data_IF_709426591452
#
_entry.id   IF_709426591452
#
_cell.length_a   1.000
_cell.length_b   1.000
_cell.length_c   1.000
_cell.angle_alpha   90.00
_cell.angle_beta   90.00
_cell.angle_gamma   90.00
#
_symmetry.space_group_name_H-M   'P 1'
#
loop_
_entity.id
_entity.type
_entity.pdbx_description
1 polymer ?
#
# COMPACT_ATOMS: atom_id res chain seq x y z
N UNK A 1 0.07 7.95 18.41
CA UNK A 1 0.53 8.84 17.17
C UNK A 1 1.10 7.62 15.83
N UNK A 2 0.96 8.83 14.61
CA UNK A 2 0.81 7.91 13.32
C UNK A 2 1.83 8.47 12.82
N UNK A 3 2.70 7.54 12.12
CA UNK A 3 4.21 8.18 11.31
C UNK A 3 3.52 7.98 10.12
N UNK A 4 3.79 9.09 8.71
CA UNK A 4 3.38 8.72 7.76
C UNK A 4 4.64 8.72 7.00
N UNK A 5 4.11 7.36 5.69
CA UNK A 5 5.77 7.08 5.25
C UNK A 5 5.82 7.11 3.64
N UNK A 6 6.51 7.78 3.03
CA UNK A 6 6.27 8.93 1.75
C UNK A 6 7.44 7.94 0.85
N UNK A 7 7.63 6.82 0.25
CA UNK A 7 8.46 6.65 -0.46
C UNK A 7 8.75 7.49 -1.77
N UNK A 8 9.82 8.24 -2.31
CA UNK A 8 9.62 9.21 -3.43
C UNK A 8 10.82 9.16 -4.78
N UNK A 9 10.58 8.47 -5.67
CA UNK A 9 11.27 8.81 -6.80
C UNK A 9 11.03 9.31 -7.88
N UNK A 10 11.32 10.32 -8.64
CA UNK A 10 11.27 11.14 -9.23
C UNK A 10 9.77 11.52 -9.46
N UNK A 11 9.40 12.24 -8.36
CA UNK A 11 7.80 12.29 -8.34
C UNK A 11 7.18 14.08 -8.07
N UNK A 12 8.31 14.51 -8.48
CA UNK A 12 8.33 15.84 -8.87
C UNK A 12 6.78 16.97 -9.38
N UNK A 13 6.20 16.08 -9.88
CA UNK A 13 4.64 16.51 -10.41
C UNK A 13 3.49 16.05 -9.65
N UNK A 14 4.11 14.83 -8.12
CA UNK A 14 2.50 14.46 -7.23
C UNK A 14 2.89 14.92 -6.25
N UNK A 15 4.23 14.96 -5.83
CA UNK A 15 4.75 14.81 -4.24
C UNK A 15 4.35 15.88 -3.58
N UNK A 16 4.05 17.14 -3.95
CA UNK A 16 3.31 18.54 -3.03
C UNK A 16 1.90 18.31 -2.92
N UNK A 17 1.39 17.71 -3.92
CA UNK A 17 -0.33 17.31 -3.47
C UNK A 17 -0.42 16.04 -2.76
N UNK A 18 0.21 15.13 -2.40
CA UNK A 18 0.29 13.49 -1.71
C UNK A 18 0.41 14.30 -0.40
N UNK A 19 1.44 15.36 -0.37
CA UNK A 19 2.04 15.58 1.12
C UNK A 19 0.99 16.69 1.38
N UNK A 20 0.36 17.71 0.94
CA UNK A 20 -1.01 18.33 1.56
C UNK A 20 -2.24 17.54 1.71
N UNK A 21 -2.41 16.31 1.00
CA UNK A 21 -3.38 15.74 1.44
C UNK A 21 -3.45 14.77 2.64
N UNK A 22 -1.69 14.78 3.60
CA UNK A 22 -1.63 14.40 4.83
C UNK A 22 -2.36 15.57 5.67
N UNK A 23 -1.21 16.73 4.99
CA UNK A 23 -1.51 18.08 6.00
C UNK A 23 -3.49 18.27 5.98
N UNK A 24 -4.15 18.17 5.22
CA UNK A 24 -5.09 18.36 5.27
C UNK A 24 -6.22 17.35 6.06
N UNK A 25 -5.52 16.32 6.54
CA UNK A 25 -6.35 15.67 7.35
C UNK A 25 -7.20 16.33 8.47
N UNK A 26 -8.27 15.86 8.74
CA UNK A 26 -9.05 16.03 9.79
C UNK A 26 -8.70 15.97 11.51
N UNK A 27 -7.97 14.58 11.47
CA UNK A 27 -7.10 14.48 12.50
C UNK A 27 -5.45 14.09 12.35
N UNK A 28 -5.34 15.92 11.61
CA UNK A 28 -3.95 15.53 11.91
C UNK A 28 -3.01 16.46 12.94
N UNK A 29 -3.68 16.34 14.32
CA UNK A 29 -3.35 16.05 15.25
C UNK A 29 -2.58 14.59 15.81
N UNK A 30 -3.27 13.74 15.01
CA UNK A 30 -2.57 12.29 15.47
C UNK A 30 -1.44 11.96 14.42
N UNK A 31 -1.03 12.40 13.54
CA UNK A 31 0.09 12.89 12.56
C UNK A 31 0.72 12.98 13.57
N UNK A 32 2.20 12.76 13.89
CA UNK A 32 3.48 12.94 14.86
C UNK A 32 4.30 13.50 13.55
N UNK A 33 4.46 12.87 12.45
CA UNK A 33 5.27 13.15 11.59
C UNK A 33 5.41 12.50 9.94
N UNK A 34 5.44 13.62 9.01
CA UNK A 34 5.97 12.89 7.71
C UNK A 34 7.16 12.52 7.07
N UNK A 35 7.63 11.29 7.11
CA UNK A 35 8.82 11.29 6.43
C UNK A 35 8.68 10.93 5.03
N UNK A 36 9.40 11.60 4.46
CA UNK A 36 9.73 11.51 3.01
C UNK A 36 10.80 10.71 2.30
N UNK A 37 11.00 10.04 2.40
CA UNK A 37 12.10 8.86 1.60
C UNK A 37 12.52 8.89 0.11
N UNK A 38 13.44 10.15 -0.04
CA UNK A 38 13.82 10.19 -1.57
C UNK A 38 15.34 9.25 -1.77
N UNK A 39 14.23 8.45 -2.56
CA UNK A 39 15.20 7.53 -2.87
C UNK A 39 16.12 7.32 -4.28
N UNK A 40 16.71 8.47 -4.39
CA UNK A 40 17.77 8.86 -5.31
C UNK A 40 17.33 9.72 -6.42
N UNK A 41 16.33 10.31 -6.75
CA UNK A 41 15.87 11.41 -7.31
C UNK A 41 16.13 12.40 -7.74
N UNK A 42 16.59 12.62 -9.77
CA UNK A 42 17.24 13.11 -10.21
C UNK A 42 16.51 14.25 -10.99
N UNK A 43 15.29 14.03 -10.70
CA UNK A 43 14.29 15.59 -11.05
C UNK A 43 14.23 16.53 -9.88
N UNK A 44 13.15 18.03 -10.17
CA UNK A 44 13.25 18.28 -9.03
C UNK A 44 12.22 18.32 -7.98
N UNK A 45 12.28 16.92 -7.37
CA UNK A 45 11.49 16.46 -6.22
C UNK A 45 11.71 17.07 -4.80
N UNK A 46 12.89 17.02 -5.01
CA UNK A 46 13.27 17.40 -2.93
C UNK A 46 13.26 19.55 -3.02
N UNK A 47 13.69 19.45 -4.18
CA UNK A 47 13.44 20.95 -4.36
C UNK A 47 11.55 21.80 -4.40
N UNK A 48 11.09 20.92 -4.84
CA UNK A 48 9.56 21.24 -5.43
C UNK A 48 9.19 21.38 -3.53
N UNK A 49 9.12 19.78 -2.75
CA UNK A 49 8.76 20.08 -1.55
C UNK A 49 9.40 21.05 -0.51
N UNK A 50 10.37 21.40 -0.56
CA UNK A 50 11.28 22.76 0.10
C UNK A 50 10.59 23.72 -0.19
N UNK A 51 10.24 24.11 -1.76
CA UNK A 51 9.68 25.35 -1.76
C UNK A 51 8.05 25.44 -1.58
N UNK A 52 6.90 24.50 -1.21
CA UNK A 52 5.75 24.56 -1.72
C UNK A 52 5.39 24.07 -0.02
N UNK A 53 6.16 23.25 0.55
CA UNK A 53 5.59 22.77 1.95
C UNK A 53 6.49 23.13 3.17
N UNK A 54 6.45 23.94 3.96
CA UNK A 54 6.79 24.53 5.32
C UNK A 54 6.02 24.14 6.36
N UNK A 55 6.38 22.56 6.75
CA UNK A 55 5.83 21.88 8.00
C UNK A 55 7.11 21.39 8.86
N UNK A 56 6.84 21.53 10.39
CA UNK A 56 7.38 21.05 11.06
C UNK A 56 7.43 19.72 11.49
N UNK A 57 6.44 19.15 11.00
CA UNK A 57 6.32 17.54 10.81
C UNK A 57 7.26 16.97 9.82
N UNK A 58 7.52 17.27 8.81
CA UNK A 58 8.04 17.13 7.66
C UNK A 58 9.89 17.37 7.54
N UNK A 59 10.10 15.40 7.92
CA UNK A 59 10.92 15.31 7.21
C UNK A 59 11.45 14.54 5.86
N UNK A 60 12.56 15.11 5.57
CA UNK A 60 13.25 14.44 3.99
C UNK A 60 14.26 13.81 4.66
N UNK A 61 14.59 12.46 4.07
CA UNK A 61 15.79 11.41 4.39
C UNK A 61 16.11 11.23 2.69
N UNK A 62 17.54 11.24 2.38
CA UNK A 62 17.64 11.36 1.11
C UNK A 62 19.11 9.71 1.35
N UNK A 63 18.73 8.89 0.60
CA UNK A 63 19.35 7.73 -0.18
C UNK A 63 19.68 7.48 -1.41
N UNK A 64 20.55 6.47 -1.89
CA UNK A 64 21.39 5.92 -2.82
C UNK A 64 19.70 5.17 -3.54
N UNK A 65 19.36 5.62 -4.71
CA UNK A 65 18.10 4.64 -5.13
C UNK A 65 18.53 2.98 -4.88
N UNK A 66 17.40 2.22 -4.00
CA UNK A 66 17.59 1.04 -3.54
C UNK A 66 16.01 0.32 -3.83
N UNK A 67 14.99 1.16 -4.72
CA UNK A 67 13.67 1.06 -4.64
C UNK A 67 12.39 0.91 -3.95
N UNK A 68 11.13 0.69 -3.79
CA UNK A 68 10.44 1.38 -3.32
C UNK A 68 10.32 0.25 -1.80
N UNK A 69 10.77 -0.88 -2.20
CA UNK A 69 10.78 -1.64 -0.40
C UNK A 69 12.27 -1.30 0.16
N UNK A 70 12.92 -0.43 -0.07
CA UNK A 70 14.18 -0.03 0.45
C UNK A 70 13.75 0.98 0.76
N UNK A 71 13.15 2.08 0.60
CA UNK A 71 12.65 3.36 1.14
C UNK A 71 11.50 3.31 1.97
N UNK A 72 10.35 2.27 1.86
CA UNK A 72 9.82 1.96 3.15
C UNK A 72 10.49 1.35 4.13
N UNK A 73 11.28 0.71 4.16
CA UNK A 73 11.69 0.25 5.29
C UNK A 73 12.72 1.44 5.82
N UNK A 74 13.06 1.98 5.50
CA UNK A 74 14.17 3.16 5.78
C UNK A 74 13.27 4.07 6.49
N UNK A 75 11.84 4.29 6.14
CA UNK A 75 10.83 5.35 6.58
C UNK A 75 10.11 4.32 7.75
N UNK A 76 10.08 3.00 8.06
CA UNK A 76 9.78 2.09 9.09
C UNK A 76 10.90 2.30 10.40
N UNK A 77 11.77 2.17 9.70
CA UNK A 77 13.01 2.29 11.00
C UNK A 77 13.19 3.61 11.72
N UNK A 78 12.77 4.86 10.62
CA UNK A 78 13.01 5.87 11.30
C UNK A 78 11.59 6.75 12.14
N UNK A 79 10.86 5.82 11.64
CA UNK A 79 9.09 6.48 12.50
C UNK A 79 9.30 6.11 13.78
N UNK A 80 8.76 7.28 15.07
CA UNK A 80 8.95 7.23 16.21
C UNK A 80 6.95 6.76 16.84
N UNK A 81 6.11 7.24 15.45
CA UNK A 81 4.36 6.82 15.52
C UNK A 81 4.78 5.08 16.48
N UNK A 82 3.34 4.91 16.57
CA UNK A 82 2.93 3.63 17.29
C UNK A 82 1.95 3.14 15.94
N UNK A 83 1.62 3.86 15.20
CA UNK A 83 1.07 3.56 13.69
C UNK A 83 1.97 3.90 12.83
N UNK A 84 2.34 3.06 11.55
CA UNK A 84 2.87 3.51 10.50
C UNK A 84 1.95 3.50 9.43
N UNK A 85 1.55 4.53 8.70
CA UNK A 85 0.49 4.97 7.50
C UNK A 85 1.96 4.87 6.61
N UNK A 86 1.61 4.45 5.08
CA UNK A 86 2.22 4.68 4.02
C UNK A 86 1.07 5.09 2.93
N UNK A 87 1.78 5.86 2.44
CA UNK A 87 1.34 6.32 1.15
C UNK A 87 2.30 6.79 -0.04
N UNK A 88 2.25 6.71 -1.38
CA UNK A 88 2.56 6.52 -2.32
C UNK A 88 2.77 7.86 -2.92
N UNK A 89 3.57 8.21 -3.54
CA UNK A 89 3.80 9.94 -3.71
C UNK A 89 3.54 10.00 -4.89
N UNK A 90 2.36 9.52 -5.46
CA UNK A 90 1.30 9.80 -6.37
C UNK A 90 0.12 9.63 -6.10
N UNK A 91 -0.10 9.72 -5.05
CA UNK A 91 -1.26 9.42 -4.21
C UNK A 91 -1.86 9.98 -3.55
N UNK A 92 -3.51 10.68 -3.22
CA UNK A 92 -3.75 11.82 -2.46
C UNK A 92 -4.52 11.06 -1.51
N UNK A 93 -4.37 11.31 0.07
CA UNK A 93 -5.36 10.97 0.83
C UNK A 93 -6.94 12.23 1.51
N UNK A 94 -7.96 11.57 1.26
CA UNK A 94 -9.07 12.44 1.32
C UNK A 94 -9.17 12.67 3.15
N UNK A 95 -9.86 13.79 3.36
CA UNK A 95 -9.70 14.18 4.63
C UNK A 95 -9.66 13.67 5.43
N UNK A 96 -11.04 12.75 5.58
CA UNK A 96 -11.52 12.08 6.73
C UNK A 96 -10.68 10.67 7.04
N UNK A 97 -9.88 10.24 6.08
CA UNK A 97 -9.21 9.09 5.79
C UNK A 97 -8.50 8.54 7.37
N UNK A 98 -7.24 9.52 7.86
CA UNK A 98 -7.15 8.82 9.46
C UNK A 98 -7.85 8.98 10.47
N UNK A 99 -9.17 9.89 10.44
CA UNK A 99 -10.19 10.06 11.60
C UNK A 99 -11.37 8.62 11.34
N UNK A 100 -11.31 8.09 10.20
CA UNK A 100 -12.14 6.83 10.40
C UNK A 100 -11.20 6.08 10.48
N UNK A 101 -10.39 5.73 10.24
CA UNK A 101 -9.29 4.52 10.25
C UNK A 101 -8.97 4.58 12.07
N UNK A 102 -8.72 5.47 12.82
CA UNK A 102 -8.47 5.63 14.21
C UNK A 102 -10.03 5.60 15.00
N UNK A 103 -10.78 6.01 14.65
CA UNK A 103 -12.38 6.05 15.17
C UNK A 103 -12.73 3.63 15.26
N UNK A 104 -12.55 3.50 13.77
CA UNK A 104 -12.42 1.69 13.85
C UNK A 104 -11.40 1.46 14.83
N UNK A 105 -9.95 1.51 14.99
CA UNK A 105 -8.98 1.13 16.03
C UNK A 105 -9.61 1.55 17.81
N UNK A 106 -10.05 2.89 17.60
CA UNK A 106 -10.53 3.24 19.01
C UNK A 106 -11.86 1.97 19.73
N UNK A 107 -13.08 1.83 18.49
CA UNK A 107 -14.25 0.74 18.68
C UNK A 107 -13.54 -1.03 18.59
N UNK A 108 -12.51 -0.97 17.93
CA UNK A 108 -12.18 -2.29 17.79
C UNK A 108 -10.36 -2.55 18.22
N UNK A 109 -10.16 -2.46 19.13
CA UNK A 109 -8.54 -2.73 19.86
C UNK A 109 -7.38 -3.79 19.51
N UNK A 110 -8.38 -4.74 19.20
CA UNK A 110 -7.77 -6.03 18.48
C UNK A 110 -7.19 -5.40 16.82
N UNK A 111 -7.97 -4.50 16.22
CA UNK A 111 -6.77 -4.26 15.20
C UNK A 111 -5.69 -3.97 15.09
N UNK A 112 -4.64 -4.54 14.45
CA UNK A 112 -3.30 -3.55 14.18
C UNK A 112 -2.62 -3.44 12.58
N UNK A 113 -4.26 -3.97 11.58
CA UNK A 113 -3.92 -3.63 10.40
C UNK A 113 -5.28 -2.98 9.77
N UNK A 114 -5.18 -2.25 9.21
CA UNK A 114 -6.30 -1.51 8.50
C UNK A 114 -6.00 -0.52 7.28
N UNK A 115 -7.03 -0.65 6.59
CA UNK A 115 -6.81 -0.28 4.95
C UNK A 115 -8.49 0.32 4.41
N UNK A 116 -8.46 1.26 3.54
CA UNK A 116 -9.73 2.03 3.44
C UNK A 116 -9.97 1.50 1.58
N UNK A 117 -11.23 1.62 1.55
CA UNK A 117 -11.74 1.90 -0.23
C UNK A 117 -10.26 3.18 -1.07
N UNK A 118 -10.62 2.66 -2.60
CA UNK A 118 -9.83 3.81 -3.14
C UNK A 118 -10.63 4.13 -4.33
N UNK A 119 -10.60 5.03 -5.18
CA UNK A 119 -11.01 5.59 -6.18
C UNK A 119 -12.80 5.37 -6.87
N UNK A 120 -13.71 5.22 -5.70
CA UNK A 120 -14.72 4.61 -5.18
C UNK A 120 -15.02 3.26 -6.07
N UNK A 121 -14.07 2.48 -6.11
CA UNK A 121 -14.04 0.96 -5.90
C UNK A 121 -15.20 -0.20 -5.58
N UNK A 122 -16.24 -0.79 -6.74
CA UNK A 122 -16.93 -1.71 -6.31
C UNK A 122 -16.42 -2.95 -5.55
N UNK A 123 -16.51 -2.82 -4.16
CA UNK A 123 -15.53 -4.21 -3.52
C UNK A 123 -16.93 -4.94 -2.93
N UNK A 124 -16.59 -6.51 -3.00
CA UNK A 124 -17.22 -7.33 -2.51
C UNK A 124 -16.13 -8.01 -1.56
N UNK A 125 -16.38 -7.86 -0.56
CA UNK A 125 -15.85 -8.77 0.98
C UNK A 125 -16.49 -9.33 1.72
N UNK A 126 -15.22 -10.30 2.89
CA UNK A 126 -15.49 -11.30 3.48
C UNK A 126 -16.42 -11.06 4.77
N UNK A 127 -16.20 -11.01 6.00
CA UNK A 127 -17.05 -10.98 7.03
C UNK A 127 -17.42 -9.54 7.54
N UNK A 128 -18.41 -9.41 7.70
CA UNK A 128 -19.05 -7.74 8.18
C UNK A 128 -18.89 -7.87 9.49
N UNK A 129 -18.49 -6.68 10.18
CA UNK A 129 -18.03 -6.80 11.25
C UNK A 129 -18.93 -5.30 11.75
N UNK A 130 -18.87 -4.42 10.80
CA UNK A 130 -19.54 -2.97 11.17
C UNK A 130 -20.66 -2.33 9.86
N UNK A 131 -21.04 -1.50 9.68
CA UNK A 131 -21.75 -1.20 8.42
C UNK A 131 -21.05 -0.47 7.54
N UNK A 132 -19.89 -0.53 7.96
CA UNK A 132 -18.51 -0.31 6.93
C UNK A 132 -17.23 -0.79 7.18
N UNK A 133 -17.42 -1.75 7.86
CA UNK A 133 -16.09 -1.92 8.69
C UNK A 133 -15.60 -4.06 8.25
N UNK A 134 -14.86 -4.30 7.52
CA UNK A 134 -15.06 -5.77 6.96
C UNK A 134 -13.79 -5.96 7.74
N UNK A 135 -13.89 -7.39 7.68
CA UNK A 135 -12.57 -8.51 8.16
C UNK A 135 -12.39 -9.36 7.29
N UNK A 136 -10.71 -9.21 6.74
CA UNK A 136 -10.49 -9.94 5.75
C UNK A 136 -9.17 -11.02 5.71
N UNK A 137 -9.09 -12.11 5.18
CA UNK A 137 -8.27 -13.54 5.84
C UNK A 137 -7.39 -13.52 4.29
N UNK A 138 -6.09 -14.04 4.54
CA UNK A 138 -5.52 -14.37 3.40
C UNK A 138 -6.50 -15.33 2.02
N UNK A 139 -7.11 -15.13 2.64
CA UNK A 139 -8.28 -15.86 1.29
C UNK A 139 -8.74 -14.62 0.14
N UNK A 140 -8.84 -13.56 0.91
CA UNK A 140 -9.32 -12.53 0.43
C UNK A 140 -8.22 -11.21 -0.52
N UNK A 141 -6.71 -11.55 0.72
CA UNK A 141 -5.56 -10.59 -0.17
C UNK A 141 -5.35 -11.93 -0.95
N UNK A 142 -5.16 -13.21 -1.06
CA UNK A 142 -5.15 -13.90 -2.49
C UNK A 142 -5.83 -13.04 -3.94
N UNK A 143 -7.15 -13.33 -3.64
CA UNK A 143 -8.26 -12.91 -4.59
C UNK A 143 -8.33 -11.66 -5.25
N UNK A 144 -8.08 -10.37 -4.36
CA UNK A 144 -7.13 -9.30 -4.84
C UNK A 144 -6.76 -8.98 -3.66
N UNK A 145 -5.43 -8.35 -3.98
CA UNK A 145 -4.33 -7.89 -3.34
C UNK A 145 -4.58 -6.61 -2.57
N UNK A 146 -5.17 -6.82 -1.39
CA UNK A 146 -5.47 -5.64 -0.34
C UNK A 146 -4.89 -5.20 0.55
N UNK A 147 -4.88 -3.87 1.31
CA UNK A 147 -5.48 -2.95 1.01
C UNK A 147 -4.68 -2.66 -0.12
N UNK A 148 -4.96 -1.24 -0.86
CA UNK A 148 -3.63 -0.25 -1.34
C UNK A 148 -2.58 -0.16 -0.94
N UNK A 149 -1.55 -0.07 -0.96
CA UNK A 149 -0.67 0.63 0.11
C UNK A 149 -0.58 2.17 0.81
N UNK A 150 -1.28 2.91 -0.10
CA UNK A 150 -1.74 4.40 0.64
C UNK A 150 -2.58 3.99 1.88
N UNK A 151 -3.76 3.13 1.50
CA UNK A 151 -4.41 3.58 2.23
C UNK A 151 -4.11 2.73 3.96
N UNK A 152 -2.91 1.47 3.95
CA UNK A 152 -2.69 0.76 4.46
C UNK A 152 -1.79 1.76 6.06
N UNK A 153 -2.69 1.19 7.67
CA UNK A 153 -2.32 1.87 8.66
C UNK A 153 -2.05 0.64 9.59
N UNK A 154 -0.87 0.41 10.07
CA UNK A 154 -0.10 -0.45 10.49
C UNK A 154 0.40 -0.59 11.63
N UNK A 155 -0.17 -1.35 12.97
CA UNK A 155 0.84 -0.94 14.34
C UNK A 155 2.34 -0.94 14.18
N UNK A 156 3.48 -0.55 14.67
CA UNK A 156 4.31 -0.49 14.24
C UNK A 156 5.24 -2.05 14.92
N UNK A 157 4.54 -2.62 16.30
CA UNK A 157 4.85 -3.63 16.79
C UNK A 157 4.80 -4.69 15.41
N UNK A 158 3.74 -4.57 14.60
CA UNK A 158 3.73 -5.83 13.69
C UNK A 158 4.87 -6.13 12.62
N UNK A 159 5.30 -5.21 12.09
CA UNK A 159 7.00 -5.29 11.67
C UNK A 159 8.35 -5.78 12.56
N UNK A 160 7.83 -6.25 13.56
CA UNK A 160 8.80 -6.57 14.57
C UNK A 160 8.65 -7.87 14.54
N UNK A 161 7.34 -8.46 14.37
CA UNK A 161 6.70 -9.64 14.70
C UNK A 161 7.06 -10.62 12.39
N UNK A 162 6.82 -9.62 11.60
CA UNK A 162 6.32 -10.41 10.17
C UNK A 162 7.83 -9.93 9.50
N UNK A 163 8.78 -8.84 10.24
CA UNK A 163 9.94 -8.31 9.50
C UNK A 163 9.32 -7.30 8.62
N UNK A 164 10.21 -6.79 7.94
CA UNK A 164 10.33 -5.57 6.76
C UNK A 164 9.99 -5.83 5.23
N UNK A 165 9.45 -5.12 4.46
CA UNK A 165 9.70 -5.18 3.08
C UNK A 165 10.37 -6.31 2.39
N UNK A 166 10.79 -7.14 1.89
CA UNK A 166 11.73 -7.60 0.54
C UNK A 166 11.88 -7.09 -0.29
N UNK A 167 13.29 -6.13 0.06
CA UNK A 167 14.16 -5.36 -1.30
C UNK A 167 14.67 -6.13 -1.72
N UNK A 168 14.64 -7.43 -2.17
CA UNK A 168 15.16 -8.42 -3.49
C UNK A 168 13.67 -8.43 -4.32
N UNK A 169 12.46 -7.77 -3.84
CA UNK A 169 11.06 -7.65 -4.86
C UNK A 169 10.74 -6.56 -5.21
N UNK A 170 10.98 -6.72 -6.55
CA UNK A 170 10.75 -5.29 -7.48
C UNK A 170 9.64 -5.62 -7.82
N UNK A 171 8.34 -6.06 -7.60
CA UNK A 171 7.19 -6.74 -8.06
C UNK A 171 6.18 -7.61 -6.90
N UNK A 172 4.88 -6.75 -6.51
CA UNK A 172 3.99 -7.39 -5.51
C UNK A 172 4.84 -7.74 -4.37
N UNK A 173 5.63 -6.50 -3.52
CA UNK A 173 6.14 -6.58 -2.60
C UNK A 173 5.33 -6.25 -1.55
N UNK A 174 4.50 -5.52 -2.15
CA UNK A 174 3.17 -5.09 -1.11
C UNK A 174 2.07 -6.25 -0.74
N UNK A 175 1.57 -7.25 -2.24
CA UNK A 175 1.43 -8.63 -1.61
C UNK A 175 2.17 -9.92 -0.77
N UNK A 176 3.36 -9.89 -0.71
CA UNK A 176 3.89 -10.54 0.51
C UNK A 176 3.80 -9.61 1.46
N UNK A 177 4.23 -7.66 2.03
CA UNK A 177 4.26 -8.02 3.21
C UNK A 177 2.70 -8.29 3.87
N UNK A 178 1.57 -8.17 2.81
CA UNK A 178 -0.17 -8.51 3.66
C UNK A 178 -0.40 -9.76 3.59
N UNK A 179 0.56 -10.40 2.89
CA UNK A 179 0.41 -11.87 2.99
C UNK A 179 0.90 -12.49 4.48
N UNK A 180 1.82 -11.91 4.86
CA UNK A 180 3.22 -12.30 6.04
C UNK A 180 2.06 -11.41 7.31
N UNK A 181 1.46 -10.61 7.63
CA UNK A 181 0.75 -9.80 8.33
C UNK A 181 -0.67 -10.46 8.16
N UNK A 182 -1.44 -10.65 7.33
CA UNK A 182 -2.67 -11.52 7.55
C UNK A 182 -2.51 -13.18 7.89
N UNK A 183 -1.71 -13.61 8.21
CA UNK A 183 -1.41 -14.85 8.71
C UNK A 183 -1.33 -14.87 10.00
N UNK A 184 -0.87 -13.67 10.89
CA UNK A 184 -1.04 -13.50 12.22
C UNK A 184 -2.18 -12.37 12.16
N UNK A 185 -2.19 -11.29 11.73
CA UNK A 185 -3.09 -10.40 12.11
C UNK A 185 -4.41 -9.79 10.58
N UNK A 186 -5.61 -10.20 11.29
CA UNK A 186 -6.65 -9.85 9.74
C UNK A 186 -6.26 -8.85 9.46
N UNK A 187 -6.75 -8.18 8.10
CA UNK A 187 -7.24 -6.69 7.88
C UNK A 187 -8.52 -6.91 8.17
N UNK A 188 -8.22 -5.50 8.46
CA UNK A 188 -9.91 -4.67 8.79
C UNK A 188 -9.78 -4.06 7.39
N UNK A 189 -10.79 -3.88 7.00
CA UNK A 189 -11.11 -3.06 5.71
C UNK A 189 -12.45 -1.94 5.79
N UNK A 190 -12.36 -0.57 5.40
CA UNK A 190 -13.40 0.66 5.24
C UNK A 190 -13.80 0.39 3.83
N UNK A 191 -14.91 0.36 3.42
CA UNK A 191 -15.54 0.41 2.46
C UNK A 191 -15.96 1.57 1.69
N UNK A 192 -15.60 2.64 2.85
CA UNK A 192 -15.59 4.32 2.29
C UNK A 192 -14.25 4.37 1.77
N UNK A 193 -14.23 4.97 0.24
CA UNK A 193 -13.51 5.86 -0.57
C UNK A 193 -12.91 6.94 0.20
N UNK A 194 -11.77 6.69 0.84
CA UNK A 194 -10.28 7.74 1.55
C UNK A 194 -9.39 8.01 0.79
N UNK A 195 -9.22 7.33 -0.50
CA UNK A 195 -8.00 7.52 -1.21
C UNK A 195 -8.50 7.91 -2.39
N UNK A 196 -7.27 8.95 -3.57
CA UNK A 196 -7.40 8.96 -4.85
C UNK A 196 -6.10 8.54 -4.88
N UNK A 197 -5.81 7.46 -5.73
CA UNK A 197 -4.99 6.32 -6.53
C UNK A 197 -4.60 7.23 -7.59
N UNK A 198 -3.04 7.28 -8.15
CA UNK A 198 -2.35 7.63 -9.29
C UNK A 198 -3.04 8.64 -10.11
N UNK A 199 -3.83 9.65 -9.96
CA UNK A 199 -4.81 10.86 -10.71
C UNK A 199 -5.64 9.83 -11.88
N UNK A 200 -6.37 8.98 -10.80
CA UNK A 200 -7.22 8.20 -11.99
C UNK A 200 -6.86 7.55 -12.81
N UNK A 201 -5.52 6.51 -12.46
CA UNK A 201 -5.09 6.43 -13.21
C UNK A 201 -5.64 4.31 -13.61
N UNK A 202 -5.54 3.67 -14.83
CA UNK A 202 -6.26 2.06 -14.82
C UNK A 202 -5.13 1.63 -13.66
N UNK A 203 -5.17 0.23 -13.31
CA UNK A 203 -4.90 -0.03 -11.76
C UNK A 203 -3.79 -1.04 -12.52
N UNK A 204 -3.25 -1.14 -13.50
CA UNK A 204 -2.71 -1.94 -14.70
C UNK A 204 -2.33 -1.67 -15.94
N UNK A 205 -1.33 -2.32 -16.35
CA UNK A 205 -0.65 -1.92 -17.77
C UNK A 205 -0.28 -0.43 -18.50
N UNK A 206 -0.44 0.41 -18.19
CA UNK A 206 -0.19 1.64 -18.40
C UNK A 206 0.85 2.71 -17.56
N UNK A 207 1.24 2.60 -16.84
CA UNK A 207 2.33 3.21 -16.41
C UNK A 207 2.34 2.37 -15.05
N UNK A 208 4.23 3.22 -14.79
CA UNK A 208 4.31 2.46 -13.31
C UNK A 208 5.16 0.87 -12.77
N UNK A 209 5.59 0.44 -12.01
CA UNK A 209 5.60 -0.70 -11.70
C UNK A 209 4.62 -1.76 -11.93
N UNK A 210 3.53 -1.62 -12.02
CA UNK A 210 2.19 -2.76 -12.58
C UNK A 210 1.92 -2.19 -14.00
N UNK A 211 2.37 -1.87 -14.43
CA UNK A 211 2.60 -2.05 -16.31
C UNK A 211 3.54 -2.85 -16.49
N UNK A 212 4.00 -3.60 -15.63
CA UNK A 212 5.53 -5.00 -16.40
C UNK A 212 4.32 -5.92 -15.56
N UNK A 213 3.26 -6.56 -16.47
CA UNK A 213 2.13 -7.88 -15.87
C UNK A 213 3.03 -8.96 -16.00
N UNK A 214 4.11 -9.25 -16.88
CA UNK A 214 5.02 -10.62 -15.93
C UNK A 214 5.24 -10.68 -15.19
N UNK A 215 6.33 -9.14 -14.85
CA UNK A 215 6.88 -8.87 -13.10
C UNK A 215 6.20 -9.45 -11.96
N UNK A 216 4.53 -8.70 -12.12
CA UNK A 216 3.81 -8.85 -11.58
C UNK A 216 3.19 -10.09 -11.13
N UNK A 217 3.35 -10.86 -12.11
CA UNK A 217 2.75 -12.13 -12.19
C UNK A 217 3.75 -13.39 -11.63
N UNK A 218 5.13 -13.01 -11.91
CA UNK A 218 6.18 -13.25 -11.19
C UNK A 218 6.47 -13.20 -9.93
N UNK A 219 6.26 -12.04 -9.67
CA UNK A 219 6.27 -12.04 -8.05
C UNK A 219 4.55 -12.64 -7.24
N UNK A 220 3.79 -12.39 -7.59
CA UNK A 220 2.52 -13.43 -7.13
C UNK A 220 3.01 -14.44 -6.96
N UNK A 221 3.98 -15.18 -8.20
CA UNK A 221 4.35 -17.16 -8.19
C UNK A 221 5.24 -16.99 -6.95
N UNK A 222 6.49 -16.38 -6.32
CA UNK A 222 6.88 -16.00 -5.29
C UNK A 222 6.13 -16.03 -4.06
N UNK A 223 5.41 -14.92 -4.09
CA UNK A 223 4.45 -14.82 -2.62
C UNK A 223 3.62 -16.06 -2.44
N UNK A 224 3.32 -17.15 -3.03
CA UNK A 224 2.68 -18.29 -3.60
C UNK A 224 3.18 -19.28 -2.80
N UNK A 225 4.78 -19.58 -3.50
CA UNK A 225 5.66 -20.38 -3.23
C UNK A 225 6.36 -20.13 -1.51
N UNK A 226 6.06 -19.53 -1.30
CA UNK A 226 6.42 -18.23 0.47
C UNK A 226 5.39 -18.94 1.46
N UNK A 227 4.35 -19.18 0.68
CA UNK A 227 3.17 -19.81 1.64
C UNK A 227 2.99 -20.82 1.62
N UNK A 228 3.62 -21.85 0.49
CA UNK A 228 3.28 -22.92 1.06
C UNK A 228 4.55 -23.50 1.38
N UNK A 229 5.74 -22.89 1.52
CA UNK A 229 6.95 -23.22 1.93
C UNK A 229 6.94 -23.45 3.21
N UNK A 230 6.66 -22.13 3.84
CA UNK A 230 5.53 -22.24 4.84
C UNK A 230 4.49 -23.06 5.98
N UNK A 231 4.18 -23.72 4.82
CA UNK A 231 2.79 -24.74 5.05
C UNK A 231 2.25 -23.65 5.48
N UNK A 232 1.67 -22.54 4.89
CA UNK A 232 0.36 -21.57 5.65
C UNK A 232 -0.94 -22.20 4.41
N UNK A 233 -0.56 -22.57 3.37
CA UNK A 233 -1.31 -22.92 2.18
C UNK A 233 -0.76 -24.72 1.81
N UNK A 234 -1.90 -25.21 2.10
CA UNK A 234 -1.33 -26.65 1.12
C UNK A 234 -1.14 -26.99 0.20
N UNK A 235 -0.87 -28.20 -0.46
CA UNK A 235 -0.12 -28.46 -1.73
C UNK A 235 -1.48 -28.43 -2.43
N UNK A 236 -3.04 -28.84 -2.28
CA UNK A 236 -3.57 -28.43 -3.11
C UNK A 236 -4.04 -27.05 -3.55
N UNK A 237 -4.13 -26.29 -2.60
CA UNK A 237 -4.68 -24.86 -2.32
C UNK A 237 -3.41 -24.00 -3.36
N UNK A 238 -2.22 -24.48 -3.16
CA UNK A 238 -0.94 -23.84 -4.09
C UNK A 238 -1.07 -24.08 -5.76
N UNK A 239 -1.71 -24.99 -6.14
CA UNK A 239 -1.77 -25.22 -7.40
C UNK A 239 -3.28 -24.28 -7.86
N UNK A 240 -4.62 -24.66 -6.68
CA UNK A 240 -5.63 -23.73 -7.55
C UNK A 240 -5.29 -22.18 -7.28
N UNK A 241 -4.93 -21.90 -6.55
CA UNK A 241 -4.38 -20.10 -6.82
C UNK A 241 -3.36 -20.04 -7.94
N UNK A 242 -2.42 -20.97 -8.06
CA UNK A 242 -1.71 -20.60 -9.21
C UNK A 242 -2.25 -20.89 -10.77
N UNK A 243 -3.18 -21.59 -10.63
CA UNK A 243 -4.21 -21.20 -11.75
C UNK A 243 -5.15 -20.21 -12.07
N UNK A 244 -5.57 -19.58 -10.56
CA UNK A 244 -6.24 -18.66 -10.87
C UNK A 244 -5.43 -17.25 -11.09
N UNK A 245 -4.27 -17.26 -10.86
CA UNK A 245 -3.32 -15.83 -11.00
C UNK A 245 -3.15 -16.39 -12.72
N UNK A 246 -2.61 -17.44 -13.16
CA UNK A 246 -2.44 -17.44 -14.19
C UNK A 246 -3.55 -16.88 -15.16
N UNK A 247 -4.94 -17.25 -14.80
CA UNK A 247 -6.19 -16.74 -15.62
C UNK A 247 -6.25 -15.41 -15.32
N UNK A 248 -6.03 -14.83 -14.28
CA UNK A 248 -5.74 -13.07 -14.29
C UNK A 248 -4.73 -12.50 -14.94
N UNK A 249 -3.62 -13.08 -14.96
CA UNK A 249 -2.44 -12.58 -15.90
C UNK A 249 -2.97 -12.79 -17.48
N UNK A 250 -3.48 -13.97 -18.48
CA UNK A 250 -4.35 -13.33 -19.47
C UNK A 250 -4.74 -12.83 -19.37
N UNK A 251 -5.96 -12.81 -18.53
CA UNK A 251 -7.05 -11.51 -19.07
C UNK A 251 -6.46 -10.02 -18.68
N UNK A 252 -5.51 -10.02 -17.61
CA UNK A 252 -4.69 -8.83 -18.10
C UNK A 252 -4.28 -8.22 -19.60
N UNK A 253 -3.67 -9.16 -20.23
CA UNK A 253 -2.65 -9.52 -20.98
C UNK A 253 -4.50 -8.72 -22.18
N UNK A 254 -5.26 -9.73 -22.30
CA UNK A 254 -5.87 -9.22 -23.29
C UNK A 254 -6.61 -8.38 -23.12
N UNK A 255 -6.86 -7.53 -21.67
CA UNK A 255 -7.50 -6.13 -21.35
C UNK A 255 -6.55 -4.75 -21.88
N UNK A 256 -5.18 -5.09 -21.54
CA UNK A 256 -4.37 -4.23 -22.02
C UNK A 256 -4.10 -4.11 -23.22
N UNK A 257 -4.43 -5.65 -24.31
CA UNK A 257 -3.83 -5.46 -25.71
C UNK A 257 -5.78 -4.74 -25.90
N UNK A 258 -6.86 -5.13 -25.78
CA UNK A 258 -7.54 -4.73 -26.39
C UNK A 258 -8.04 -2.98 -25.89
N UNK A 259 -7.53 -2.50 -24.97
CA UNK A 259 -7.28 -0.83 -24.88
C UNK A 259 -6.45 -0.21 -25.96
N UNK A 260 -5.31 -0.93 -26.12
CA UNK A 260 -4.59 -0.10 -27.32
C UNK A 260 -5.23 -0.10 -28.41
N UNK A 261 -6.34 -1.09 -28.70
CA UNK A 261 -6.86 -1.31 -30.12
C UNK A 261 -7.74 -0.09 -29.96
N UNK A 262 -8.28 0.84 -28.92
CA UNK A 262 -9.65 1.77 -28.75
C UNK A 262 -9.05 3.15 -28.18
N UNK A 263 -7.91 3.12 -28.07
CA UNK A 263 -6.64 4.61 -28.26
C UNK A 263 -6.14 4.54 -29.60
#
# INVERSE_FOLDING_TARGET
MISVIIPAYNSENSIVECINGVLKQTRNDLIEEIIVINDGSTDHTVEKIKQNILNEKLRIISKANGGVSSARNEGIRQAKGEWIALLDSDDVWLPLKIEKQVEKIKRHPEIKFIGTNRNNEHVRLGQKIDNDLYRLTLRWILLKNWPHTSTALIKKTVFDEVGLFDETMRYAEDGDMWNRIVVRYPLYYITESLEIAGGNKCAYGEKGLSANLKGMYVGNMKNLITLKNNKIICFVDYFLWQFFFWIKYIKRIAVTVLRQFHT
#
